data_IF_234189437131
#
_entry.id   IF_234189437131
#
_cell.length_a   1.000
_cell.length_b   1.000
_cell.length_c   1.000
_cell.angle_alpha   90.00
_cell.angle_beta   90.00
_cell.angle_gamma   90.00
#
_symmetry.space_group_name_H-M   'P 1'
#
loop_
_entity.id
_entity.type
_entity.pdbx_description
1 polymer ?
#
# COMPACT_ATOMS: atom_id res chain seq x y z
N UNK A 1 7.34 -20.11 -1.43
CA UNK A 1 7.09 -18.79 -0.08
C UNK A 1 5.89 -18.72 0.47
N UNK A 2 5.59 -19.38 2.04
CA UNK A 2 4.59 -19.20 2.77
C UNK A 2 4.05 -17.53 2.92
N UNK A 3 4.44 -16.50 2.44
CA UNK A 3 4.67 -15.36 2.65
C UNK A 3 2.96 -14.41 3.33
N UNK A 4 1.85 -14.92 2.85
CA UNK A 4 0.75 -14.25 3.20
C UNK A 4 -0.36 -15.10 3.69
N UNK A 5 -0.11 -16.29 5.05
CA UNK A 5 -0.79 -16.43 5.63
C UNK A 5 -0.91 -15.73 7.29
N UNK A 6 -1.99 -15.51 7.53
CA UNK A 6 -2.58 -14.93 9.45
C UNK A 6 -1.18 -15.66 10.08
N UNK A 7 -1.16 -15.42 10.92
CA UNK A 7 -0.96 -16.58 12.37
C UNK A 7 -1.30 -17.28 12.68
N UNK A 8 -1.19 -18.39 13.26
CA UNK A 8 -2.02 -19.39 14.40
C UNK A 8 -2.73 -18.73 15.20
N UNK A 9 -2.57 -17.88 15.89
CA UNK A 9 -3.17 -16.79 16.55
C UNK A 9 -4.05 -15.77 15.83
N UNK A 10 -3.40 -15.41 14.30
CA UNK A 10 -4.62 -14.90 14.01
C UNK A 10 -5.60 -15.67 13.32
N UNK A 11 -5.63 -16.95 13.39
CA UNK A 11 -6.07 -17.83 12.46
C UNK A 11 -7.79 -18.02 13.62
N UNK A 12 -7.14 -18.07 15.11
CA UNK A 12 -8.36 -18.18 16.07
C UNK A 12 -9.01 -16.79 16.44
N UNK A 13 -8.03 -15.83 15.88
CA UNK A 13 -9.01 -14.35 16.13
C UNK A 13 -9.83 -14.22 15.25
N UNK A 14 -9.92 -14.70 14.00
CA UNK A 14 -10.94 -14.60 13.05
C UNK A 14 -12.10 -15.59 13.16
N UNK A 15 -12.11 -16.44 13.95
CA UNK A 15 -13.11 -17.63 14.06
C UNK A 15 -13.61 -16.77 15.40
N UNK A 16 -12.87 -16.47 15.93
CA UNK A 16 -13.46 -15.71 17.52
C UNK A 16 -14.47 -14.24 16.90
N UNK A 17 -13.33 -13.62 15.98
CA UNK A 17 -14.50 -12.36 15.28
C UNK A 17 -16.10 -13.06 14.24
N UNK A 18 -15.62 -14.16 13.91
CA UNK A 18 -16.79 -15.02 13.08
C UNK A 18 -17.82 -15.24 13.94
N UNK A 19 -17.59 -15.70 15.29
CA UNK A 19 -18.84 -16.24 16.73
C UNK A 19 -18.97 -14.93 17.16
N UNK A 20 -18.54 -14.05 17.46
CA UNK A 20 -18.61 -12.78 18.34
C UNK A 20 -20.03 -12.73 18.16
N UNK A 21 -20.83 -11.98 19.25
CA UNK A 21 -21.88 -11.31 19.30
C UNK A 21 -21.47 -10.20 18.98
N UNK A 22 -22.58 -9.20 18.54
CA UNK A 22 -22.43 -7.69 18.30
C UNK A 22 -21.35 -6.92 18.97
N UNK A 23 -21.87 -6.54 20.34
CA UNK A 23 -20.91 -6.02 21.10
C UNK A 23 -19.21 -6.13 21.19
N UNK A 24 -19.47 -7.54 21.01
CA UNK A 24 -17.93 -7.93 21.59
C UNK A 24 -16.98 -7.86 20.15
N UNK A 25 -17.65 -7.90 18.59
CA UNK A 25 -17.00 -7.67 17.69
C UNK A 25 -16.87 -6.50 17.27
N UNK A 26 -17.19 -5.01 17.63
CA UNK A 26 -16.92 -3.86 17.57
C UNK A 26 -15.55 -3.81 18.51
N UNK A 27 -15.92 -4.21 19.78
CA UNK A 27 -14.78 -3.75 21.02
C UNK A 27 -13.48 -4.63 20.47
N UNK A 28 -13.35 -5.71 19.69
CA UNK A 28 -12.22 -6.26 18.90
C UNK A 28 -11.67 -5.46 17.95
N UNK A 29 -12.41 -5.12 17.31
CA UNK A 29 -12.54 -4.23 16.24
C UNK A 29 -11.81 -2.15 16.59
N UNK A 30 -12.23 -2.13 17.52
CA UNK A 30 -12.29 -1.05 18.11
C UNK A 30 -10.58 -0.04 17.83
N UNK A 31 -10.35 0.92 17.39
CA UNK A 31 -9.44 2.21 16.96
C UNK A 31 -8.98 1.42 15.69
N UNK A 32 -9.88 0.37 15.05
CA UNK A 32 -9.53 0.28 13.39
C UNK A 32 -9.18 1.23 12.50
N UNK A 33 -10.93 2.02 12.78
CA UNK A 33 -10.93 3.24 12.01
C UNK A 33 -11.44 4.57 13.32
N UNK A 34 -10.33 5.76 12.91
CA UNK A 34 -10.93 6.64 13.73
C UNK A 34 -11.98 7.01 14.11
N UNK A 35 -12.34 6.88 15.48
CA UNK A 35 -13.78 7.16 16.07
C UNK A 35 -14.96 6.89 15.14
N UNK A 36 -15.01 5.61 14.58
CA UNK A 36 -16.04 4.95 13.81
C UNK A 36 -16.63 3.86 13.66
N UNK A 37 -17.04 3.60 14.63
CA UNK A 37 -17.34 1.85 15.26
C UNK A 37 -18.58 1.79 14.21
N UNK A 38 -18.96 2.43 13.91
CA UNK A 38 -20.68 2.31 12.79
C UNK A 38 -19.73 1.17 11.46
N UNK A 39 -18.53 1.38 11.20
CA UNK A 39 -18.17 0.46 10.23
C UNK A 39 -17.94 -1.07 10.70
N UNK A 40 -17.24 -1.73 12.17
CA UNK A 40 -17.89 -2.84 12.51
C UNK A 40 -19.26 -2.94 12.63
N UNK A 41 -19.78 -2.08 12.86
CA UNK A 41 -21.01 -2.55 13.14
C UNK A 41 -21.80 -2.61 11.74
N UNK A 42 -21.54 -2.79 10.62
CA UNK A 42 -22.01 -2.75 9.35
C UNK A 42 -21.36 -3.59 8.67
N UNK A 43 -19.93 -4.25 9.20
CA UNK A 43 -19.37 -5.03 8.60
C UNK A 43 -19.98 -6.43 9.81
N UNK A 44 -20.20 -6.42 10.55
CA UNK A 44 -20.22 -7.70 11.35
C UNK A 44 -21.80 -8.52 10.70
N UNK A 45 -22.81 -7.72 9.83
CA UNK A 45 -24.21 -8.28 9.19
C UNK A 45 -23.14 -9.24 7.89
N UNK A 46 -21.69 -8.54 7.63
CA UNK A 46 -21.44 -9.66 6.75
C UNK A 46 -20.65 -10.81 6.73
N UNK A 47 -20.87 -11.25 7.77
CA UNK A 47 -19.47 -12.42 8.59
C UNK A 47 -20.68 -13.82 8.03
N UNK A 48 -20.27 -14.93 7.62
CA UNK A 48 -18.78 -15.03 8.22
C UNK A 48 -17.88 -14.61 7.25
N UNK A 49 -16.40 -14.25 7.58
CA UNK A 49 -15.08 -13.99 6.68
C UNK A 49 -14.10 -15.26 6.63
N UNK A 50 -14.09 -15.04 5.24
CA UNK A 50 -13.49 -16.63 4.78
C UNK A 50 -11.72 -16.15 5.36
N UNK A 51 -11.49 -15.22 5.28
CA UNK A 51 -10.04 -14.51 5.53
C UNK A 51 -9.76 -13.23 5.71
N UNK A 52 -8.59 -13.07 6.58
CA UNK A 52 -8.25 -11.21 6.77
C UNK A 52 -9.04 -10.57 5.58
N UNK A 53 -8.75 -10.88 4.13
CA UNK A 53 -8.63 -10.17 3.28
C UNK A 53 -10.45 -10.18 2.67
N UNK A 54 -11.04 -10.56 3.05
CA UNK A 54 -12.61 -10.89 3.25
C UNK A 54 -13.15 -10.10 4.43
N UNK A 55 -11.95 -9.78 5.87
CA UNK A 55 -12.68 -9.12 6.94
C UNK A 55 -12.63 -7.80 6.37
N UNK A 56 -11.16 -6.85 5.43
CA UNK A 56 -10.70 -5.88 4.85
C UNK A 56 -11.63 -5.80 3.73
N UNK A 57 -12.05 -6.25 3.01
CA UNK A 57 -12.86 -6.26 2.50
C UNK A 57 -14.56 -5.57 2.60
N UNK A 58 -15.06 -6.33 3.71
CA UNK A 58 -15.87 -6.48 3.95
C UNK A 58 -15.70 -4.87 5.04
N UNK A 59 -15.25 -3.99 5.47
CA UNK A 59 -14.65 -3.08 6.22
C UNK A 59 -14.87 -1.95 5.34
N UNK A 60 -14.19 -2.11 4.15
CA UNK A 60 -13.83 -1.21 2.94
C UNK A 60 -15.36 -1.29 2.24
N UNK A 61 -15.71 -2.11 1.90
CA UNK A 61 -17.44 -2.18 1.30
C UNK A 61 -18.18 -1.49 2.44
N UNK A 62 -18.34 -1.57 4.27
CA UNK A 62 -19.07 -0.68 4.67
C UNK A 62 -19.08 0.59 4.86
N UNK A 63 -17.85 1.58 3.82
CA UNK A 63 -17.56 2.86 3.96
C UNK A 63 -18.03 2.99 2.90
N UNK A 64 -17.24 2.14 1.82
CA UNK A 64 -18.31 2.72 0.53
C UNK A 64 -19.60 2.69 -0.02
N UNK A 65 -20.12 2.12 1.19
CA UNK A 65 -21.98 1.82 0.81
C UNK A 65 -22.79 2.99 1.80
N UNK A 66 -21.94 3.88 2.26
CA UNK A 66 -22.20 4.80 3.70
C UNK A 66 -23.06 6.04 2.74
N UNK A 67 -22.87 5.93 2.11
CA UNK A 67 -23.72 7.97 1.49
C UNK A 67 -22.19 8.77 1.82
N UNK A 68 -22.12 9.85 0.78
CA UNK A 68 -21.32 10.54 1.19
C UNK A 68 -20.80 11.43 2.37
N UNK A 69 -22.34 11.94 3.51
CA UNK A 69 -22.45 12.48 4.42
C UNK A 69 -21.71 11.46 5.40
N UNK A 70 -21.49 10.56 5.73
CA UNK A 70 -20.67 9.36 6.77
C UNK A 70 -19.67 9.40 6.12
N UNK A 71 -19.46 9.23 5.19
CA UNK A 71 -17.60 9.23 5.01
C UNK A 71 -17.33 10.46 4.84
N UNK A 72 -17.93 11.51 4.86
CA UNK A 72 -16.95 12.84 4.98
C UNK A 72 -16.82 13.47 6.37
N UNK A 73 -17.88 12.42 7.39
CA UNK A 73 -17.89 12.31 8.90
C UNK A 73 -16.52 10.94 8.79
N UNK A 74 -15.97 10.63 8.71
CA UNK A 74 -15.21 9.53 8.82
C UNK A 74 -13.81 10.53 8.61
N UNK A 75 -13.90 11.08 7.43
CA UNK A 75 -12.73 11.64 6.79
C UNK A 75 -12.35 13.16 7.86
N UNK A 76 -13.63 13.65 8.63
CA UNK A 76 -13.37 14.64 9.16
C UNK A 76 -12.64 14.12 10.55
N UNK A 77 -12.99 12.93 11.13
CA UNK A 77 -12.99 12.15 12.56
C UNK A 77 -11.23 11.82 12.77
N UNK A 78 -10.71 12.15 11.33
CA UNK A 78 -8.87 12.21 11.56
C UNK A 78 -8.42 13.01 12.04
N UNK A 79 -7.17 12.99 12.97
CA UNK A 79 -6.51 13.86 13.36
C UNK A 79 -5.49 14.65 12.17
N UNK A 80 -5.68 16.04 12.14
CA UNK A 80 -4.22 16.95 11.20
C UNK A 80 -2.98 16.04 11.75
N UNK A 81 -2.72 15.89 10.80
CA UNK A 81 -0.98 15.62 10.70
C UNK A 81 -0.28 16.89 11.31
N UNK A 82 0.37 16.91 12.67
CA UNK A 82 1.35 18.11 13.18
C UNK A 82 0.18 19.39 13.77
N UNK A 83 -1.40 19.05 13.76
CA UNK A 83 -2.19 19.41 14.30
C UNK A 83 -2.02 20.18 16.02
N UNK A 84 -3.31 20.84 16.11
CA UNK A 84 -3.16 20.97 18.04
C UNK A 84 -3.80 19.64 18.35
N UNK A 85 -4.51 19.00 18.30
CA UNK A 85 -4.08 17.75 18.43
C UNK A 85 -2.75 17.07 19.38
N UNK A 86 -2.04 17.41 18.57
CA UNK A 86 -0.88 16.64 18.49
C UNK A 86 -0.18 17.95 20.03
N UNK A 87 -0.59 18.77 19.67
CA UNK A 87 0.08 19.86 20.51
C UNK A 87 -0.59 19.68 22.14
N UNK A 88 -1.61 19.29 21.93
CA UNK A 88 -2.71 19.29 22.87
C UNK A 88 -2.53 17.88 23.76
N UNK A 89 -1.68 17.17 23.10
CA UNK A 89 -1.59 15.32 23.70
C UNK A 89 -3.21 14.91 23.57
N UNK A 90 -4.15 14.91 23.01
CA UNK A 90 -5.18 14.63 22.67
C UNK A 90 -5.28 13.59 21.36
N UNK A 91 -4.01 12.73 21.06
CA UNK A 91 -4.01 12.13 19.74
C UNK A 91 -4.60 10.73 20.46
N UNK A 92 -5.21 9.59 19.56
CA UNK A 92 -5.36 8.05 20.02
C UNK A 92 -3.76 7.79 19.89
N UNK A 93 -3.91 6.52 21.31
CA UNK A 93 -2.88 5.45 20.99
C UNK A 93 -2.13 5.72 19.75
N UNK A 94 -2.75 4.64 18.60
CA UNK A 94 -2.85 4.53 17.51
C UNK A 94 -1.74 5.80 16.33
N UNK A 95 -2.85 7.04 16.66
CA UNK A 95 -2.01 8.21 16.22
C UNK A 95 -1.22 8.56 16.52
N UNK A 96 -0.44 8.34 17.44
CA UNK A 96 0.83 9.12 18.82
C UNK A 96 1.98 8.08 17.95
N UNK A 97 1.49 6.68 17.52
CA UNK A 97 2.80 5.54 17.20
C UNK A 97 2.90 6.04 16.24
N UNK A 98 1.59 6.44 15.24
CA UNK A 98 1.72 6.51 13.68
C UNK A 98 2.71 7.91 13.46
N UNK A 99 2.30 8.98 13.94
CA UNK A 99 2.88 9.99 13.62
C UNK A 99 4.59 10.52 13.97
N UNK A 100 4.98 9.41 15.65
CA UNK A 100 6.19 8.95 15.86
C UNK A 100 7.07 8.66 15.21
N UNK A 101 6.67 7.56 14.35
CA UNK A 101 7.29 6.62 13.60
C UNK A 101 7.60 7.36 12.75
N UNK A 102 6.95 8.27 11.69
CA UNK A 102 7.41 9.41 10.46
C UNK A 102 8.08 10.48 11.18
N UNK A 103 8.69 10.48 12.49
CA UNK A 103 9.48 11.81 13.11
C UNK A 103 9.19 12.53 13.01
N UNK A 104 8.06 13.10 12.71
CA UNK A 104 6.68 14.32 13.04
C UNK A 104 7.46 15.10 14.55
N UNK A 105 7.17 14.16 15.67
CA UNK A 105 7.69 14.93 16.94
C UNK A 105 9.47 15.70 16.86
N UNK A 106 9.91 15.70 15.67
CA UNK A 106 11.23 15.86 15.65
C UNK A 106 11.40 17.21 14.55
N UNK A 107 10.42 17.82 14.11
CA UNK A 107 10.47 18.83 12.90
C UNK A 107 11.49 19.79 13.05
N UNK A 108 12.14 20.20 12.25
CA UNK A 108 12.48 21.98 12.38
C UNK A 108 11.57 22.73 12.83
N UNK A 109 11.75 24.16 13.25
CA UNK A 109 10.81 24.86 12.95
C UNK A 109 9.97 25.45 11.33
N UNK A 110 11.19 25.11 10.43
CA UNK A 110 10.83 26.09 9.29
C UNK A 110 9.69 24.19 8.68
N UNK A 111 10.48 23.17 8.90
CA UNK A 111 9.36 22.33 8.42
C UNK A 111 7.91 21.94 9.34
N UNK A 112 8.28 22.32 10.42
CA UNK A 112 6.73 22.54 11.48
C UNK A 112 6.11 23.88 10.44
N UNK A 113 6.73 25.19 10.44
CA UNK A 113 6.06 26.03 9.86
C UNK A 113 5.12 25.93 8.19
N UNK A 114 6.40 25.08 7.43
CA UNK A 114 5.45 24.83 6.23
C UNK A 114 4.15 24.01 6.39
N UNK A 115 4.50 22.73 7.24
CA UNK A 115 3.49 21.80 7.07
C UNK A 115 2.56 22.35 7.87
N UNK A 116 2.21 23.15 8.64
CA UNK A 116 1.14 24.20 9.25
C UNK A 116 0.32 24.93 7.57
N UNK A 117 1.29 25.29 7.26
CA UNK A 117 0.83 26.33 6.37
C UNK A 117 -0.01 25.55 4.87
N UNK A 118 0.83 24.47 4.83
CA UNK A 118 0.20 23.53 3.75
C UNK A 118 -1.22 22.95 4.38
N UNK A 119 -1.32 22.39 5.68
CA UNK A 119 -2.46 22.05 6.34
C UNK A 119 -3.62 23.19 6.48
N UNK A 120 -3.14 24.55 6.48
CA UNK A 120 -4.38 25.59 6.66
C UNK A 120 -4.49 25.81 4.78
N UNK A 121 -3.64 25.42 4.34
CA UNK A 121 -4.34 25.73 2.79
C UNK A 121 -5.23 24.43 2.02
N UNK A 122 -4.75 23.37 2.82
CA UNK A 122 -5.41 22.27 2.40
C UNK A 122 -6.92 22.23 2.87
N UNK A 123 -6.96 22.47 4.07
CA UNK A 123 -8.11 22.54 4.76
C UNK A 123 -9.11 23.66 4.42
N UNK A 124 -8.24 24.92 4.05
CA UNK A 124 -9.59 26.13 3.18
C UNK A 124 -10.12 25.45 1.96
N UNK A 125 -9.78 24.80 1.51
CA UNK A 125 -9.48 24.32 0.13
C UNK A 125 -10.48 23.60 0.01
N UNK A 126 -10.93 22.30 0.55
CA UNK A 126 -11.40 20.70 0.77
C UNK A 126 -12.48 21.16 2.12
N UNK A 127 -12.05 21.75 2.92
CA UNK A 127 -13.13 21.48 3.94
C UNK A 127 -13.10 20.37 4.61
N UNK A 128 -11.53 19.70 4.94
CA UNK A 128 -11.70 18.19 6.12
C UNK A 128 -10.15 18.16 5.58
N UNK A 129 -9.56 17.64 7.07
CA UNK A 129 -7.87 17.27 7.31
C UNK A 129 -7.13 16.56 5.94
N UNK A 130 -5.63 17.06 5.79
CA UNK A 130 -5.10 16.02 5.36
C UNK A 130 -5.07 15.16 5.65
N UNK A 131 -5.11 14.06 5.20
CA UNK A 131 -4.73 12.27 5.61
C UNK A 131 -3.52 11.48 4.52
N UNK A 132 -3.21 10.76 5.72
CA UNK A 132 -2.29 10.49 4.96
C UNK A 132 -1.56 8.87 5.97
N UNK A 133 -1.33 8.06 5.44
CA UNK A 133 -0.87 6.89 6.28
C UNK A 133 0.65 6.97 6.64
N UNK A 134 0.68 7.38 6.83
CA UNK A 134 2.79 8.19 8.01
C UNK A 134 3.38 7.11 8.01
N UNK A 135 3.03 5.48 8.27
CA UNK A 135 3.58 4.34 8.56
C UNK A 135 4.30 4.30 7.31
N UNK A 136 3.70 4.78 5.83
CA UNK A 136 4.12 4.06 4.71
C UNK A 136 4.39 2.89 4.45
N UNK A 137 4.59 2.13 3.07
CA UNK A 137 4.45 0.69 2.64
C UNK A 137 5.06 -0.23 3.25
N UNK A 138 6.00 0.50 4.10
CA UNK A 138 7.15 -0.56 4.50
C UNK A 138 6.81 -0.90 6.34
N UNK A 139 6.25 0.32 6.60
CA UNK A 139 5.95 0.17 7.86
C UNK A 139 7.04 0.81 9.08
N UNK A 140 7.89 1.46 8.25
CA UNK A 140 8.91 2.34 8.73
C UNK A 140 9.14 3.21 8.86
N UNK A 141 7.70 4.16 7.85
CA UNK A 141 7.70 5.75 8.48
C UNK A 141 7.95 6.62 7.18
N UNK A 142 7.06 7.35 6.56
CA UNK A 142 7.62 8.26 5.53
C UNK A 142 8.66 9.42 6.22
N UNK A 143 9.55 9.89 5.39
CA UNK A 143 10.09 11.00 5.37
C UNK A 143 9.10 12.57 5.70
N UNK A 144 9.51 13.52 6.58
CA UNK A 144 8.99 14.79 6.34
C UNK A 144 8.61 15.14 4.75
N UNK A 145 10.39 15.08 4.02
CA UNK A 145 9.90 15.33 2.56
C UNK A 145 8.99 14.49 1.69
N UNK A 146 8.74 13.45 2.05
CA UNK A 146 7.68 13.01 1.37
C UNK A 146 6.52 13.29 1.81
N UNK A 147 6.12 13.70 3.10
CA UNK A 147 4.79 13.88 3.76
C UNK A 147 4.12 14.91 3.22
N UNK A 148 5.47 16.22 2.70
CA UNK A 148 5.43 17.86 2.36
C UNK A 148 4.89 17.62 0.93
N UNK A 149 6.10 16.57 0.28
CA UNK A 149 5.69 16.78 -1.57
C UNK A 149 4.29 15.91 -1.73
N UNK A 150 3.83 15.16 -0.92
CA UNK A 150 2.46 13.90 -0.83
C UNK A 150 1.51 15.42 -0.90
N UNK A 151 1.59 16.36 -0.06
CA UNK A 151 0.34 17.40 0.29
C UNK A 151 0.74 18.57 -0.74
N UNK A 152 1.80 18.78 -0.81
CA UNK A 152 1.92 20.18 -2.16
C UNK A 152 1.19 19.32 -3.51
N UNK A 153 1.13 18.17 -3.82
CA UNK A 153 1.02 18.00 -5.66
C UNK A 153 -0.60 17.36 -5.03
N UNK A 154 -0.92 16.95 -3.86
CA UNK A 154 -2.33 16.43 -3.39
C UNK A 154 -3.23 17.82 -3.49
N UNK A 155 -2.81 18.62 -2.84
CA UNK A 155 -3.55 19.94 -3.34
C UNK A 155 -3.81 20.67 -3.85
N UNK A 156 -3.07 20.03 -5.02
CA UNK A 156 -3.63 20.40 -6.35
C UNK A 156 -5.10 19.44 -7.39
N UNK A 157 -5.16 18.65 -6.79
CA UNK A 157 -6.57 17.23 -7.33
C UNK A 157 -7.42 17.66 -7.29
N UNK A 158 -8.28 16.99 -8.24
CA UNK A 158 -9.95 17.81 -8.30
C UNK A 158 -10.01 16.97 -7.15
N UNK A 159 -11.37 17.80 -6.31
CA UNK A 159 -12.15 17.59 -5.33
C UNK A 159 -12.75 16.11 -4.98
N UNK A 160 -13.42 15.68 -6.17
CA UNK A 160 -13.58 14.25 -5.71
C UNK A 160 -12.34 13.61 -5.97
N UNK A 161 -11.29 13.45 -6.80
CA UNK A 161 -9.98 12.46 -7.08
C UNK A 161 -9.61 12.29 -5.36
N UNK A 162 -9.48 13.73 -4.66
CA UNK A 162 -8.95 14.07 -3.47
C UNK A 162 -9.69 13.74 -2.51
N UNK A 163 -10.82 13.18 -2.61
CA UNK A 163 -11.75 12.81 -1.59
C UNK A 163 -11.67 11.11 -1.43
N UNK A 164 -11.54 10.98 -2.53
CA UNK A 164 -11.27 9.71 -3.27
C UNK A 164 -10.29 8.97 -2.53
N UNK A 165 -8.63 9.65 -2.51
CA UNK A 165 -7.65 9.48 -2.25
C UNK A 165 -7.37 9.32 -0.70
N UNK A 166 -7.97 10.13 0.23
CA UNK A 166 -8.69 10.47 1.18
C UNK A 166 -9.26 9.25 2.31
N UNK A 167 -10.14 8.43 1.42
CA UNK A 167 -10.45 7.55 1.64
C UNK A 167 -9.75 6.43 1.80
N UNK A 168 -9.00 6.52 0.47
CA UNK A 168 -7.98 5.15 0.15
C UNK A 168 -7.06 5.05 1.58
N UNK A 169 -6.28 6.31 1.99
CA UNK A 169 -5.66 6.48 2.85
C UNK A 169 -5.80 5.87 4.14
N UNK A 170 -7.71 6.36 4.49
CA UNK A 170 -7.95 5.53 5.63
C UNK A 170 -8.05 4.03 5.63
N UNK A 171 -8.39 3.75 4.75
CA UNK A 171 -8.51 1.83 4.60
C UNK A 171 -6.79 1.59 4.20
N UNK A 172 -6.11 2.34 4.15
CA UNK A 172 -4.51 2.00 4.30
C UNK A 172 -4.24 1.51 6.11
N UNK A 173 -4.47 3.16 6.55
CA UNK A 173 -4.28 3.33 8.43
C UNK A 173 -4.71 1.96 8.78
N UNK A 174 -6.35 1.79 8.34
CA UNK A 174 -7.13 0.53 8.85
C UNK A 174 -6.14 -0.66 8.93
N UNK A 175 -5.84 -0.73 7.69
CA UNK A 175 -5.18 -2.36 7.23
C UNK A 175 -3.67 -2.42 8.17
N UNK A 176 -2.92 -1.04 8.24
CA UNK A 176 -1.55 -1.00 9.18
C UNK A 176 -1.87 -1.20 10.74
N UNK A 177 -3.38 -0.72 10.88
CA UNK A 177 -3.75 -1.50 12.25
C UNK A 177 -4.23 -2.63 12.02
N UNK A 178 -4.90 -3.27 11.54
CA UNK A 178 -5.15 -4.51 11.86
C UNK A 178 -4.13 -5.85 11.56
N UNK A 179 -3.26 -5.07 10.34
CA UNK A 179 -2.11 -6.42 10.45
C UNK A 179 -1.66 -6.78 11.31
N UNK A 180 -0.97 -6.22 12.10
CA UNK A 180 -0.45 -6.68 13.33
C UNK A 180 -1.63 -7.40 14.84
N UNK A 181 -2.48 -6.99 14.56
CA UNK A 181 -4.16 -8.13 15.41
C UNK A 181 -4.18 -9.24 15.15
N UNK A 182 -3.22 -9.65 13.71
CA UNK A 182 -3.61 -11.37 12.75
C UNK A 182 -2.39 -11.50 12.41
N UNK A 183 -1.15 -11.28 13.30
CA UNK A 183 0.20 -11.60 12.70
C UNK A 183 0.71 -11.38 11.38
N UNK A 184 -0.17 -11.00 10.71
CA UNK A 184 0.34 -10.74 9.18
C UNK A 184 0.83 -10.13 8.43
N UNK A 185 1.82 -10.02 7.76
CA UNK A 185 2.77 -9.41 6.89
C UNK A 185 2.59 -9.57 5.51
N UNK A 186 2.65 -8.71 4.85
CA UNK A 186 2.43 -8.95 3.37
C UNK A 186 3.72 -8.90 2.56
N UNK A 187 4.30 -10.49 2.82
CA UNK A 187 5.89 -10.63 2.73
C UNK A 187 5.91 -10.86 0.92
N UNK A 188 4.92 -11.59 0.48
CA UNK A 188 4.91 -11.58 -1.38
C UNK A 188 5.17 -10.31 -1.62
N UNK A 189 3.93 -9.21 -1.19
CA UNK A 189 4.18 -7.84 -1.57
C UNK A 189 5.45 -7.28 -1.55
N UNK A 190 5.77 -7.53 -0.38
CA UNK A 190 7.39 -6.60 0.01
C UNK A 190 8.25 -7.41 -0.95
N UNK A 191 8.50 -8.61 -1.22
CA UNK A 191 9.38 -9.20 -2.63
C UNK A 191 9.22 -8.72 -4.01
N UNK A 192 8.26 -8.39 -3.99
CA UNK A 192 7.53 -7.60 -5.16
C UNK A 192 8.25 -6.57 -5.85
N UNK A 193 7.66 -5.99 -4.50
CA UNK A 193 8.67 -4.01 -4.21
C UNK A 193 9.95 -3.82 -4.17
N UNK A 194 10.71 -5.18 -3.65
CA UNK A 194 12.07 -5.55 -3.68
C UNK A 194 13.04 -5.62 -4.97
N UNK A 195 12.11 -6.57 -5.74
CA UNK A 195 12.54 -6.24 -6.99
C UNK A 195 12.46 -5.12 -7.82
N UNK A 196 11.30 -4.92 -7.92
CA UNK A 196 10.80 -3.59 -8.59
C UNK A 196 11.99 -2.47 -8.18
N UNK A 197 12.64 -2.12 -6.92
CA UNK A 197 13.40 -0.90 -6.26
C UNK A 197 14.53 -1.88 -6.87
N UNK A 198 15.53 -3.18 -6.86
CA UNK A 198 16.11 -3.50 -7.76
C UNK A 198 16.51 -3.52 -9.36
N UNK A 199 15.21 -3.91 -10.28
CA UNK A 199 15.03 -3.54 -11.57
C UNK A 199 15.56 -1.25 -11.74
N UNK A 200 14.61 -0.91 -10.63
CA UNK A 200 14.80 0.85 -10.91
C UNK A 200 16.39 1.08 -10.99
N UNK A 201 17.43 0.27 -10.35
CA UNK A 201 19.18 0.55 -10.28
C UNK A 201 19.36 0.49 -11.82
N UNK A 202 18.39 0.00 -12.75
CA UNK A 202 19.21 -0.25 -14.26
C UNK A 202 18.16 0.90 -14.54
N UNK A 203 19.08 2.29 -15.11
CA UNK A 203 18.65 3.17 -15.51
C UNK A 203 19.72 3.66 -16.66
N UNK A 204 19.30 4.22 -17.84
CA UNK A 204 20.33 4.82 -19.03
C UNK A 204 21.05 5.95 -18.65
N UNK A 205 22.40 6.28 -18.12
CA UNK A 205 23.14 7.01 -17.43
C UNK A 205 22.80 8.44 -17.56
N UNK A 206 22.14 9.17 -18.43
CA UNK A 206 21.69 10.28 -18.73
C UNK A 206 20.84 10.83 -17.98
N UNK A 207 19.88 9.39 -17.64
CA UNK A 207 18.83 9.70 -16.64
C UNK A 207 19.03 9.42 -15.30
N UNK A 208 19.49 8.81 -15.22
CA UNK A 208 20.17 8.09 -14.06
C UNK A 208 20.90 9.39 -13.19
N UNK A 209 21.51 10.20 -13.54
CA UNK A 209 22.60 11.19 -13.49
C UNK A 209 21.41 12.38 -12.94
N UNK A 210 20.51 12.03 -13.48
CA UNK A 210 19.10 13.67 -13.02
C UNK A 210 18.58 12.93 -11.97
N UNK A 211 18.98 11.23 -11.19
CA UNK A 211 17.81 10.95 -10.70
C UNK A 211 16.54 10.34 -11.19
N UNK A 212 16.78 10.25 -12.42
CA UNK A 212 15.02 9.65 -13.53
C UNK A 212 15.65 8.12 -13.92
N UNK A 213 14.30 7.08 -13.58
CA UNK A 213 14.39 5.98 -14.55
C UNK A 213 14.27 5.98 -15.72
N UNK A 214 14.46 5.39 -16.69
CA UNK A 214 14.75 4.81 -18.00
C UNK A 214 15.36 4.03 -18.16
N UNK A 215 14.65 2.96 -18.74
CA UNK A 215 15.21 1.66 -19.70
C UNK A 215 14.36 1.49 -20.87
N UNK A 216 14.78 2.21 -21.72
CA UNK A 216 14.65 1.68 -23.31
C UNK A 216 14.90 0.23 -23.77
N UNK A 217 14.21 0.22 -24.89
CA UNK A 217 14.24 -1.23 -25.38
C UNK A 217 15.26 -1.09 -25.85
N UNK A 218 15.97 -2.49 -25.73
CA UNK A 218 17.27 -3.26 -26.38
C UNK A 218 18.44 -2.15 -26.37
N UNK A 219 18.38 -1.20 -24.88
CA UNK A 219 19.68 -0.14 -24.41
C UNK A 219 20.23 -1.61 -23.47
N UNK A 220 21.67 -1.13 -23.00
CA UNK A 220 22.36 -1.71 -21.73
C UNK A 220 21.24 -1.70 -20.07
N UNK A 221 20.86 -0.78 -20.16
CA UNK A 221 19.68 -1.04 -18.85
C UNK A 221 18.46 -2.05 -19.30
N UNK A 222 18.12 -2.03 -20.31
CA UNK A 222 17.11 -2.91 -20.44
C UNK A 222 17.83 -4.41 -20.71
N UNK A 223 18.84 -4.74 -21.33
CA UNK A 223 19.52 -5.78 -21.21
C UNK A 223 19.92 -6.36 -19.69
N UNK A 224 20.15 -5.45 -18.60
CA UNK A 224 20.33 -5.81 -17.56
C UNK A 224 19.09 -6.32 -16.85
N UNK A 225 18.15 -5.55 -17.11
CA UNK A 225 16.95 -5.98 -16.56
C UNK A 225 16.18 -6.69 -17.00
N UNK A 226 16.43 -7.48 -17.91
CA UNK A 226 16.01 -8.76 -18.41
C UNK A 226 17.03 -10.02 -18.05
N UNK A 227 18.09 -9.58 -17.71
CA UNK A 227 18.85 -10.53 -17.08
C UNK A 227 18.39 -10.84 -15.29
N UNK A 228 18.42 -9.67 -14.83
CA UNK A 228 18.10 -10.31 -13.30
C UNK A 228 16.58 -10.69 -13.59
N UNK A 229 15.51 -10.45 -14.33
CA UNK A 229 14.03 -10.94 -14.26
C UNK A 229 14.67 -12.34 -14.92
N UNK A 230 15.48 -12.88 -15.62
CA UNK A 230 15.84 -14.24 -16.01
C UNK A 230 16.29 -15.12 -15.02
N UNK A 231 16.99 -14.08 -14.00
CA UNK A 231 17.75 -14.91 -12.97
C UNK A 231 16.80 -15.26 -11.88
N UNK A 232 15.94 -14.61 -11.45
CA UNK A 232 14.97 -14.52 -10.85
C UNK A 232 13.96 -15.60 -11.02
N UNK A 233 13.38 -15.54 -12.01
CA UNK A 233 11.99 -16.40 -12.62
C UNK A 233 13.08 -18.12 -12.27
N UNK A 234 14.18 -18.11 -12.34
CA UNK A 234 14.94 -19.69 -12.79
C UNK A 234 14.80 -19.83 -10.81
N UNK A 235 15.16 -18.76 -10.27
CA UNK A 235 15.01 -18.53 -8.87
C UNK A 235 13.59 -19.17 -7.91
N UNK A 236 12.45 -18.67 -8.82
CA UNK A 236 11.11 -19.07 -8.38
C UNK A 236 10.83 -20.47 -9.17
N UNK A 237 11.50 -21.34 -9.74
CA UNK A 237 11.33 -22.57 -10.18
C UNK A 237 10.75 -22.71 -11.57
N UNK A 238 10.77 -21.89 -12.44
CA UNK A 238 9.97 -21.90 -13.69
C UNK A 238 10.96 -22.80 -14.29
N UNK A 239 10.59 -24.03 -15.38
CA UNK A 239 11.16 -24.91 -15.82
C UNK A 239 11.95 -24.39 -17.06
N UNK A 240 11.55 -23.73 -17.76
CA UNK A 240 11.83 -22.68 -19.06
C UNK A 240 11.83 -21.37 -18.62
N UNK A 241 13.13 -20.48 -18.98
CA UNK A 241 13.03 -18.93 -19.31
C UNK A 241 13.82 -18.89 -20.34
N UNK A 242 13.02 -17.75 -21.41
CA UNK A 242 13.62 -17.37 -22.72
C UNK A 242 13.70 -15.76 -23.07
N UNK A 243 14.22 -15.15 -23.71
CA UNK A 243 13.68 -13.76 -24.29
C UNK A 243 12.81 -14.08 -25.19
N UNK A 244 11.37 -13.46 -25.82
CA UNK A 244 10.62 -14.13 -26.77
C UNK A 244 11.22 -13.46 -28.28
N UNK A 245 10.06 -13.01 -29.53
CA UNK A 245 10.93 -12.23 -30.12
C UNK A 245 10.86 -11.19 -30.25
N UNK A 246 10.04 -10.28 -29.45
CA UNK A 246 9.77 -9.04 -29.28
C UNK A 246 10.63 -8.73 -27.90
N UNK A 247 11.50 -9.23 -27.50
CA UNK A 247 12.64 -8.77 -26.32
C UNK A 247 11.99 -9.04 -24.66
N UNK A 248 10.84 -9.19 -24.41
CA UNK A 248 10.52 -9.94 -23.18
C UNK A 248 10.95 -10.81 -22.73
N UNK A 249 10.98 -10.61 -21.26
CA UNK A 249 11.44 -11.88 -20.56
C UNK A 249 10.59 -12.83 -20.01
N UNK A 250 9.89 -14.31 -20.56
CA UNK A 250 8.82 -15.45 -20.86
C UNK A 250 9.73 -16.12 -19.89
N UNK A 251 8.80 -16.56 -18.76
CA UNK A 251 9.25 -17.87 -18.11
C UNK A 251 7.93 -18.45 -18.08
N UNK A 252 8.32 -20.03 -18.06
CA UNK A 252 7.20 -21.46 -18.55
C UNK A 252 7.33 -21.84 -17.05
N UNK A 253 6.27 -22.19 -16.30
CA UNK A 253 5.90 -23.59 -16.07
C UNK A 253 5.37 -24.99 -16.60
N UNK A 254 6.06 -26.12 -16.67
CA UNK A 254 5.74 -27.19 -17.36
C UNK A 254 4.47 -27.87 -16.40
N UNK A 255 3.44 -28.82 -17.01
CA UNK A 255 2.55 -29.56 -16.21
C UNK A 255 3.40 -30.90 -15.69
N UNK A 256 2.88 -31.55 -15.20
CA UNK A 256 3.01 -32.61 -14.66
C UNK A 256 2.75 -33.73 -15.82
N UNK A 257 2.86 -33.69 -17.04
CA UNK A 257 2.68 -34.35 -17.94
C UNK A 257 3.08 -33.21 -18.94
N UNK A 258 3.56 -33.82 -20.36
CA UNK A 258 4.14 -32.64 -21.67
C UNK A 258 2.65 -32.60 -22.09
N UNK A 259 1.72 -32.99 -22.22
CA UNK A 259 0.54 -33.28 -22.63
C UNK A 259 -0.23 -32.02 -21.78
N UNK A 260 -0.40 -31.90 -20.67
CA UNK A 260 -0.94 -30.76 -20.06
C UNK A 260 -0.73 -29.21 -20.03
N UNK A 261 -1.69 -28.10 -19.78
CA UNK A 261 -1.24 -27.14 -20.05
C UNK A 261 -0.50 -26.42 -19.46
N UNK A 262 0.17 -25.51 -20.18
CA UNK A 262 1.44 -25.25 -19.50
C UNK A 262 1.00 -23.75 -18.39
N UNK A 263 1.76 -23.20 -17.76
CA UNK A 263 1.46 -21.78 -17.40
C UNK A 263 2.68 -21.23 -18.00
N UNK A 264 2.16 -19.77 -18.28
CA UNK A 264 3.08 -18.82 -18.80
C UNK A 264 3.07 -17.54 -18.85
N UNK A 265 3.86 -16.78 -17.87
CA UNK A 265 4.22 -15.37 -17.66
C UNK A 265 5.39 -14.75 -18.03
N UNK A 266 5.14 -12.86 -19.04
CA UNK A 266 6.22 -12.29 -19.78
C UNK A 266 5.26 -11.68 -20.02
N UNK A 267 5.99 -10.13 -19.90
CA UNK A 267 5.44 -8.71 -20.04
C UNK A 267 6.53 -7.59 -20.57
N UNK A 268 5.94 -6.29 -20.88
CA UNK A 268 7.10 -5.53 -20.86
C UNK A 268 7.55 -5.33 -19.55
N UNK A 269 8.84 -4.54 -19.78
CA UNK A 269 9.34 -4.28 -18.48
C UNK A 269 10.29 -2.84 -19.01
N UNK A 270 10.55 -2.26 -20.17
CA UNK A 270 10.57 -1.41 -20.55
C UNK A 270 10.33 0.14 -19.57
N UNK A 271 10.86 1.53 -19.73
CA UNK A 271 10.07 2.19 -19.35
C UNK A 271 10.54 3.60 -19.74
N UNK A 272 9.65 4.52 -20.44
CA UNK A 272 10.17 5.53 -20.94
C UNK A 272 10.07 6.50 -19.90
N UNK A 273 10.54 7.81 -19.92
CA UNK A 273 11.40 8.73 -19.54
C UNK A 273 10.62 9.39 -18.16
N UNK A 274 11.04 8.83 -16.94
CA UNK A 274 10.68 8.95 -15.65
C UNK A 274 8.79 8.18 -15.37
N UNK A 275 8.70 7.43 -16.29
CA UNK A 275 7.14 6.88 -15.64
C UNK A 275 7.66 5.89 -14.18
N UNK A 276 8.09 5.72 -13.61
CA UNK A 276 7.89 5.14 -12.43
C UNK A 276 8.39 3.40 -12.64
N UNK A 277 8.73 3.19 -11.26
CA UNK A 277 9.30 1.82 -10.99
C UNK A 277 8.43 0.73 -11.58
N UNK A 278 7.16 0.78 -11.61
CA UNK A 278 6.09 -0.27 -11.39
C UNK A 278 5.02 -0.50 -12.83
N UNK A 279 5.83 0.36 -13.56
CA UNK A 279 4.53 0.21 -14.88
C UNK A 279 5.50 -0.74 -15.74
N UNK A 280 4.68 -1.81 -16.06
CA UNK A 280 5.42 -2.99 -16.53
C UNK A 280 5.59 -4.23 -16.15
N UNK A 281 6.74 -3.69 -15.32
CA UNK A 281 7.73 -4.76 -14.08
C UNK A 281 6.76 -5.01 -13.20
N UNK A 282 5.61 -4.63 -12.82
CA UNK A 282 4.84 -5.11 -11.95
C UNK A 282 4.01 -6.53 -12.14
N UNK A 283 3.61 -6.41 -13.59
CA UNK A 283 2.97 -7.65 -14.55
C UNK A 283 3.92 -8.76 -14.58
N UNK A 284 5.29 -8.81 -14.47
CA UNK A 284 5.82 -9.83 -14.74
C UNK A 284 6.20 -10.22 -13.51
N UNK A 285 6.53 -9.14 -12.41
CA UNK A 285 6.70 -9.75 -10.74
C UNK A 285 5.75 -10.61 -10.08
N UNK A 286 4.59 -9.72 -10.28
CA UNK A 286 3.36 -10.61 -9.80
C UNK A 286 3.04 -11.91 -9.59
N UNK A 287 3.27 -12.58 -10.78
CA UNK A 287 3.59 -14.10 -11.08
C UNK A 287 4.14 -14.96 -10.21
N UNK A 288 5.64 -14.16 -10.52
CA UNK A 288 6.64 -15.09 -9.71
C UNK A 288 6.14 -14.94 -8.05
N UNK A 289 5.66 -14.42 -7.22
CA UNK A 289 5.17 -14.82 -6.51
C UNK A 289 4.15 -15.61 -5.93
N UNK A 290 3.54 -15.76 -6.94
CA UNK A 290 1.98 -15.94 -6.94
C UNK A 290 1.82 -18.10 -7.12
N UNK A 291 2.63 -18.20 -7.60
CA UNK A 291 2.93 -20.12 -7.73
C UNK A 291 3.74 -20.68 -7.19
#
# INVERSE_FOLDING_TARGET
>A
MSGGAISEDGGELLAKLNAAPRGDFIAMLAGVYEHSPWIAERAWDLRPFASLAALKQALVRAVREAGHEQQLALVRAHPELVGKAALAGDLTPESLDEQGRAGLAHCSPEEFAQLRDLNAAYSARFGWPFILAVRGPRGTGLTRGQIIAALERRLHNPDDVEFAECLRQIHRIAEIRLNPKFGFEPALGNAVWDWCEALAAHSEPEWAAKGQLTATYLTDAHRACAHDIQSWMLDCGFDDVAIDAVGNVVGLYHGSDPQARRLLTGSHYDTVRNSGKYDGRIGILIPMVCV
#
